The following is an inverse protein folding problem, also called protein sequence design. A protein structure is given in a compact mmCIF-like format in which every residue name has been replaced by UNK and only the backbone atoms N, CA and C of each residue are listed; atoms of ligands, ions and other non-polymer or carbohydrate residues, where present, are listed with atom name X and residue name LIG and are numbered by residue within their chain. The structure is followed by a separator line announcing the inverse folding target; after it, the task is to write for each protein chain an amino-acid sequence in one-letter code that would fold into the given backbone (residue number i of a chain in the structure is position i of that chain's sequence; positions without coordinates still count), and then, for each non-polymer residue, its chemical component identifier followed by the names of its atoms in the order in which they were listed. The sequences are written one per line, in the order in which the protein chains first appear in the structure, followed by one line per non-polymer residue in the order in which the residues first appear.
data_IF_685490420572
#
_entry.id   IF_685490420572
#
_cell.length_a   1.000
_cell.length_b   1.000
_cell.length_c   1.000
_cell.angle_alpha   90.00
_cell.angle_beta   90.00
_cell.angle_gamma   90.00
#
_symmetry.space_group_name_H-M   'P 1'
#
loop_
_entity.id
_entity.type
_entity.pdbx_description
1 polymer ?
#
# COMPACT_ATOMS: atom_id res chain seq x y z
N UNK A 1 -31.86 48.47 -46.76
CA UNK A 1 -31.40 47.83 -45.72
C UNK A 1 -30.17 47.83 -45.73
N UNK A 2 -29.11 48.85 -46.37
CA UNK A 2 -27.72 48.37 -46.84
C UNK A 2 -26.97 49.57 -45.57
N UNK A 3 -27.38 50.49 -44.88
CA UNK A 3 -26.47 51.56 -44.44
C UNK A 3 -27.18 51.12 -42.97
N UNK A 4 -27.40 50.30 -42.20
CA UNK A 4 -27.27 49.73 -40.91
C UNK A 4 -26.46 49.00 -40.44
N UNK A 5 -25.43 48.28 -41.99
CA UNK A 5 -24.77 46.98 -41.52
C UNK A 5 -23.46 47.89 -41.60
N UNK A 6 -22.73 49.03 -41.51
CA UNK A 6 -21.67 49.71 -41.28
C UNK A 6 -21.92 50.11 -40.42
N UNK A 7 -22.14 50.90 -39.66
CA UNK A 7 -22.25 51.23 -38.03
C UNK A 7 -22.30 49.88 -37.24
N UNK A 8 -22.35 48.72 -37.35
CA UNK A 8 -22.24 47.60 -36.45
C UNK A 8 -20.50 47.45 -36.87
N UNK A 9 -20.05 47.46 -37.95
CA UNK A 9 -19.04 46.77 -38.32
C UNK A 9 -17.72 48.08 -37.07
N UNK A 10 -18.26 49.05 -37.85
CA UNK A 10 -17.29 50.74 -37.56
C UNK A 10 -17.08 50.51 -35.52
N UNK A 11 -18.62 50.26 -34.95
CA UNK A 11 -18.75 49.95 -33.75
C UNK A 11 -17.61 47.90 -32.91
N UNK A 12 -17.59 47.31 -33.58
CA UNK A 12 -17.13 46.95 -33.47
C UNK A 12 -15.22 46.34 -33.34
N UNK A 13 -15.04 47.18 -34.42
CA UNK A 13 -13.59 47.50 -34.84
C UNK A 13 -13.01 48.30 -34.03
N UNK A 14 -13.68 49.49 -33.08
CA UNK A 14 -13.41 50.61 -32.28
C UNK A 14 -13.22 49.99 -30.51
N UNK A 15 -14.23 49.06 -30.20
CA UNK A 15 -14.46 47.59 -29.30
C UNK A 15 -12.85 47.39 -29.07
N UNK A 16 -12.38 46.80 -30.39
CA UNK A 16 -11.73 45.97 -30.50
C UNK A 16 -10.10 46.36 -30.36
N UNK A 17 -10.21 47.92 -31.12
CA UNK A 17 -8.93 48.60 -30.70
C UNK A 17 -8.80 49.16 -29.33
N UNK A 18 -9.88 49.68 -28.67
CA UNK A 18 -9.94 49.70 -27.20
C UNK A 18 -9.48 48.78 -26.69
N UNK A 19 -9.74 47.76 -26.26
CA UNK A 19 -9.52 46.39 -25.88
C UNK A 19 -7.98 46.04 -25.63
N UNK A 20 -7.48 46.53 -26.98
CA UNK A 20 -6.27 46.18 -27.60
C UNK A 20 -5.12 47.17 -26.89
N UNK A 21 -5.59 48.28 -27.16
CA UNK A 21 -5.09 49.28 -26.60
C UNK A 21 -5.10 49.52 -25.19
N UNK A 22 -5.63 49.12 -24.50
CA UNK A 22 -5.69 48.79 -22.75
C UNK A 22 -5.18 47.35 -22.38
N UNK A 23 -4.99 46.82 -23.08
CA UNK A 23 -4.35 45.44 -22.83
C UNK A 23 -2.87 45.73 -22.14
N UNK A 24 -1.81 46.25 -22.80
CA UNK A 24 -0.90 46.57 -21.77
C UNK A 24 -0.93 47.09 -20.79
N UNK A 25 -1.86 47.65 -20.12
CA UNK A 25 -2.29 48.77 -18.41
C UNK A 25 -2.63 47.53 -17.70
N UNK A 26 -3.47 46.22 -18.45
CA UNK A 26 -4.01 45.23 -17.29
C UNK A 26 -2.84 44.29 -17.05
N UNK A 27 -1.91 44.06 -17.87
CA UNK A 27 -1.46 42.73 -17.72
C UNK A 27 0.11 43.01 -17.21
N UNK A 28 0.61 44.19 -16.97
CA UNK A 28 2.28 44.22 -16.75
C UNK A 28 2.40 44.66 -15.17
N UNK A 29 1.01 44.69 -13.91
CA UNK A 29 1.86 45.12 -12.42
C UNK A 29 1.54 44.14 -11.53
N UNK A 30 0.83 43.20 -11.71
CA UNK A 30 0.67 41.98 -10.67
C UNK A 30 0.21 40.75 -11.21
N UNK A 31 0.31 40.51 -12.21
CA UNK A 31 0.34 39.01 -12.61
C UNK A 31 1.74 38.44 -12.82
N UNK A 32 2.64 39.00 -13.54
CA UNK A 32 4.12 38.72 -13.77
C UNK A 32 4.77 38.79 -11.60
N UNK A 33 4.31 39.30 -10.98
CA UNK A 33 4.19 39.19 -9.78
C UNK A 33 3.74 38.40 -9.00
N UNK A 34 2.66 37.93 -9.50
CA UNK A 34 2.18 36.20 -8.86
C UNK A 34 2.50 35.26 -9.54
N UNK A 35 3.24 35.18 -10.39
CA UNK A 35 4.00 34.34 -11.53
C UNK A 35 5.41 34.14 -10.64
N UNK A 36 5.70 35.21 -10.26
CA UNK A 36 7.44 35.07 -9.85
C UNK A 36 7.34 34.67 -8.43
N UNK A 37 5.79 35.06 -7.30
CA UNK A 37 6.10 34.08 -6.24
C UNK A 37 5.11 32.70 -6.45
N UNK A 38 4.61 32.28 -7.66
CA UNK A 38 4.37 30.79 -7.74
C UNK A 38 5.38 30.26 -8.06
N UNK A 39 6.49 30.65 -9.33
CA UNK A 39 7.64 29.89 -9.55
C UNK A 39 8.96 30.00 -8.56
N UNK A 40 8.78 31.24 -7.70
CA UNK A 40 9.38 30.83 -6.08
C UNK A 40 8.79 29.54 -5.46
N UNK A 41 7.68 29.76 -4.92
CA UNK A 41 7.10 28.78 -4.05
C UNK A 41 6.96 26.90 -4.83
N UNK A 42 6.99 27.00 -6.01
CA UNK A 42 7.25 25.95 -6.74
C UNK A 42 8.62 25.06 -6.52
N UNK A 43 9.67 26.12 -6.57
CA UNK A 43 11.44 25.99 -7.12
C UNK A 43 11.52 25.38 -4.99
N UNK A 44 11.00 26.39 -4.23
CA UNK A 44 11.05 25.70 -2.73
C UNK A 44 10.44 24.18 -2.62
N UNK A 45 9.18 24.25 -2.95
CA UNK A 45 8.55 22.97 -3.21
C UNK A 45 9.20 22.02 -3.71
N UNK A 46 9.70 22.05 -4.82
CA UNK A 46 10.85 20.74 -5.39
C UNK A 46 12.19 20.62 -4.67
N UNK A 47 12.47 21.34 -4.21
CA UNK A 47 13.93 21.63 -3.63
C UNK A 47 13.52 20.59 -2.05
N UNK A 48 12.14 21.03 -1.48
CA UNK A 48 11.99 20.16 0.01
C UNK A 48 11.69 18.70 -0.51
N UNK A 49 10.84 18.73 -1.80
CA UNK A 49 10.38 17.36 -2.50
C UNK A 49 11.97 16.44 -2.39
N UNK A 50 13.14 17.11 -2.91
CA UNK A 50 14.26 16.77 -3.43
C UNK A 50 14.44 16.13 -1.99
N UNK A 51 14.81 17.20 -1.22
CA UNK A 51 15.70 16.38 0.32
C UNK A 51 14.48 15.50 0.91
N UNK A 52 13.01 15.71 1.08
CA UNK A 52 12.43 14.35 1.65
C UNK A 52 12.69 13.65 0.86
N UNK A 53 12.76 13.38 -0.76
CA UNK A 53 12.98 12.48 -1.08
C UNK A 53 14.39 11.58 -0.87
N UNK A 54 15.39 12.34 -0.60
CA UNK A 54 16.78 11.87 -0.26
C UNK A 54 16.65 10.75 0.77
N UNK A 55 15.69 11.65 2.27
CA UNK A 55 16.07 11.77 3.40
C UNK A 55 15.31 10.06 3.29
N UNK A 56 13.33 9.95 2.56
CA UNK A 56 12.95 8.09 2.26
C UNK A 56 13.52 7.35 1.54
N UNK A 57 14.96 7.86 0.57
CA UNK A 57 15.82 6.60 -0.05
C UNK A 57 16.42 6.15 1.01
N UNK A 58 17.26 7.06 1.96
CA UNK A 58 18.00 6.74 2.41
C UNK A 58 17.13 6.03 4.13
N UNK A 59 16.13 6.27 4.28
CA UNK A 59 15.68 5.81 5.47
C UNK A 59 14.96 3.87 4.80
N UNK A 60 14.81 4.21 3.45
CA UNK A 60 14.34 2.99 2.69
C UNK A 60 15.36 2.22 2.76
N UNK A 61 16.24 3.11 2.20
CA UNK A 61 17.69 1.98 2.68
C UNK A 61 18.09 1.38 3.74
N UNK A 62 17.45 1.60 4.65
CA UNK A 62 17.97 0.99 6.18
C UNK A 62 16.84 0.18 6.46
N UNK A 63 15.76 0.42 6.24
CA UNK A 63 14.13 -0.28 6.71
C UNK A 63 14.41 -1.81 5.92
N UNK A 64 13.78 -2.68 7.22
CA UNK A 64 13.55 -4.60 6.85
C UNK A 64 12.78 -4.13 5.42
N UNK A 65 12.96 -5.41 5.07
CA UNK A 65 12.39 -5.79 3.87
C UNK A 65 11.15 -6.66 4.52
N UNK A 66 10.00 -6.52 3.98
CA UNK A 66 8.50 -7.04 4.62
C UNK A 66 8.25 -7.83 2.99
N UNK A 67 8.24 -9.42 3.66
CA UNK A 67 7.46 -10.10 2.47
C UNK A 67 6.49 -11.35 3.48
N UNK A 68 5.86 -11.62 2.39
CA UNK A 68 4.13 -12.47 3.24
C UNK A 68 3.90 -13.07 1.59
N UNK A 69 3.73 -14.09 1.87
CA UNK A 69 3.30 -15.26 0.64
C UNK A 69 2.66 -16.74 1.52
N UNK A 70 1.36 -16.69 1.26
CA UNK A 70 0.24 -17.27 1.65
C UNK A 70 0.95 -18.92 1.43
N UNK A 71 1.22 -20.06 2.45
CA UNK A 71 1.80 -21.20 1.96
C UNK A 71 3.49 -21.19 2.68
N UNK A 72 3.65 -19.81 2.13
CA UNK A 72 5.18 -19.37 2.80
C UNK A 72 5.75 -19.08 4.17
N UNK A 73 4.41 -18.23 4.84
CA UNK A 73 4.93 -17.30 5.51
C UNK A 73 5.28 -15.86 5.25
N UNK A 74 5.26 -15.05 6.51
CA UNK A 74 6.12 -13.90 6.42
C UNK A 74 7.48 -13.80 6.54
N UNK A 75 7.87 -13.29 5.86
CA UNK A 75 9.78 -12.93 6.08
C UNK A 75 9.82 -11.45 6.34
N UNK A 76 10.90 -11.13 6.92
CA UNK A 76 11.63 -9.88 7.65
C UNK A 76 13.13 -10.39 7.33
N UNK A 77 13.30 -9.12 6.61
CA UNK A 77 14.85 -9.25 6.35
C UNK A 77 15.55 -7.92 6.58
N UNK A 78 16.83 -7.79 7.11
CA UNK A 78 17.29 -6.58 7.51
C UNK A 78 17.66 -6.06 5.86
N UNK A 79 17.90 -4.85 5.55
CA UNK A 79 18.42 -4.11 4.65
C UNK A 79 19.53 -4.71 4.22
N UNK A 80 20.58 -4.99 5.23
CA UNK A 80 22.09 -5.11 4.51
C UNK A 80 22.33 -7.08 4.65
N UNK A 81 20.69 -7.43 4.92
CA UNK A 81 20.61 -9.16 4.79
C UNK A 81 21.90 -9.50 5.71
N UNK A 82 21.88 -9.21 7.15
CA UNK A 82 22.67 -9.96 7.76
C UNK A 82 22.04 -10.43 8.92
N UNK A 83 20.75 -10.72 8.65
CA UNK A 83 19.78 -10.97 9.25
C UNK A 83 18.01 -11.34 8.75
N UNK A 84 17.74 -12.24 8.92
CA UNK A 84 16.10 -12.44 8.68
C UNK A 84 15.32 -12.71 9.56
N UNK A 85 14.31 -12.86 9.84
CA UNK A 85 13.36 -13.62 10.50
C UNK A 85 11.98 -13.89 9.71
N UNK A 86 11.57 -15.32 9.58
CA UNK A 86 10.67 -15.85 8.83
C UNK A 86 9.60 -16.73 9.99
N UNK A 87 8.47 -15.96 9.41
CA UNK A 87 7.32 -16.66 10.71
C UNK A 87 6.41 -17.54 9.73
N UNK A 88 6.04 -18.83 9.96
CA UNK A 88 5.33 -19.90 9.09
C UNK A 88 4.10 -20.46 9.83
N UNK A 89 2.91 -20.35 9.87
CA UNK A 89 1.82 -21.00 10.25
C UNK A 89 1.10 -22.48 9.72
N UNK A 90 1.34 -23.14 9.82
CA UNK A 90 0.50 -24.66 9.17
C UNK A 90 -0.51 -24.76 9.59
N UNK A 91 -2.07 -24.60 9.71
CA UNK A 91 -2.99 -25.38 10.20
C UNK A 91 -4.03 -26.33 9.76
N UNK A 92 -3.77 -27.74 10.39
CA UNK A 92 -4.16 -28.35 9.90
C UNK A 92 -5.93 -29.02 10.03
N UNK A 93 -7.13 -28.84 9.63
CA UNK A 93 -8.39 -29.15 9.95
C UNK A 93 -8.55 -31.06 9.15
N UNK A 94 -9.21 -31.26 10.14
CA UNK A 94 -9.98 -32.72 9.66
C UNK A 94 -11.51 -32.44 9.45
N UNK A 95 -11.65 -32.87 8.20
CA UNK A 95 -13.20 -32.57 7.70
C UNK A 95 -13.89 -33.82 7.70
N UNK A 96 -14.90 -34.46 8.01
CA UNK A 96 -14.98 -35.69 8.22
C UNK A 96 -17.00 -35.75 7.81
N UNK A 97 -17.10 -36.54 7.16
CA UNK A 97 -18.69 -36.34 6.76
C UNK A 97 -19.02 -38.21 7.14
N UNK A 98 -19.82 -38.59 7.84
CA UNK A 98 -21.08 -39.49 8.26
C UNK A 98 -21.96 -39.56 8.60
N UNK A 99 -22.67 -39.77 7.64
CA UNK A 99 -24.41 -40.48 8.02
C UNK A 99 -24.66 -41.38 9.00
N UNK A 100 -25.64 -41.08 9.37
CA UNK A 100 -26.19 -42.30 10.35
C UNK A 100 -25.42 -42.53 11.35
N UNK A 101 -24.38 -41.86 12.17
CA UNK A 101 -23.55 -42.11 13.44
C UNK A 101 -23.81 -40.65 14.21
N UNK A 102 -25.65 -39.92 14.02
CA UNK A 102 -26.09 -39.22 15.04
C UNK A 102 -25.83 -39.56 16.37
N UNK A 103 -25.90 -40.47 17.28
CA UNK A 103 -25.24 -41.50 18.67
C UNK A 103 -24.27 -40.61 18.83
N UNK A 104 -23.18 -40.85 18.50
CA UNK A 104 -21.65 -40.51 19.00
C UNK A 104 -21.56 -38.86 18.98
N UNK A 105 -22.32 -38.20 17.50
CA UNK A 105 -21.67 -36.50 17.27
C UNK A 105 -23.06 -36.02 17.09
N UNK A 106 -22.20 -34.44 16.87
CA UNK A 106 -23.29 -33.24 16.89
C UNK A 106 -23.80 -33.57 15.44
N UNK A 107 -23.32 -33.98 14.33
CA UNK A 107 -23.91 -33.80 13.13
C UNK A 107 -23.36 -34.70 12.27
N UNK A 108 -23.89 -34.72 10.66
CA UNK A 108 -23.33 -35.57 10.05
C UNK A 108 -21.93 -35.03 9.53
N UNK A 109 -22.03 -33.74 9.37
CA UNK A 109 -20.41 -32.92 8.61
C UNK A 109 -20.20 -32.51 9.80
N UNK A 110 -19.00 -32.95 10.11
CA UNK A 110 -17.62 -32.42 11.38
C UNK A 110 -16.98 -31.28 11.10
N UNK A 111 -16.14 -30.25 11.33
CA UNK A 111 -14.82 -29.89 11.10
C UNK A 111 -13.98 -29.96 12.36
N UNK A 112 -13.02 -30.42 12.25
CA UNK A 112 -11.91 -30.44 13.42
C UNK A 112 -10.55 -29.76 13.48
N UNK A 113 -9.94 -28.90 14.39
CA UNK A 113 -8.20 -28.54 14.29
C UNK A 113 -7.93 -30.13 15.11
N UNK A 114 -7.24 -30.01 13.61
CA UNK A 114 -6.14 -31.41 14.16
C UNK A 114 -5.20 -31.01 14.58
N UNK A 115 -4.28 -30.13 13.92
CA UNK A 115 -3.06 -29.74 14.03
C UNK A 115 -2.74 -28.19 14.34
N UNK A 116 -1.78 -27.81 15.11
CA UNK A 116 -1.64 -26.17 14.84
C UNK A 116 0.28 -26.25 14.63
N UNK A 117 0.77 -25.83 13.67
CA UNK A 117 2.13 -25.46 13.68
C UNK A 117 2.61 -24.58 13.27
N UNK A 118 3.05 -23.32 14.56
CA UNK A 118 4.03 -22.52 13.99
C UNK A 118 5.50 -22.78 13.81
N UNK A 119 6.31 -22.50 12.98
CA UNK A 119 7.75 -22.25 12.83
C UNK A 119 7.71 -20.98 12.75
N UNK A 120 9.15 -20.65 13.60
CA UNK A 120 9.78 -19.91 13.36
C UNK A 120 11.21 -19.71 13.26
N UNK A 121 11.61 -19.27 11.68
CA UNK A 121 13.02 -19.52 10.83
C UNK A 121 13.53 -17.97 11.36
N UNK A 122 15.23 -18.19 11.55
CA UNK A 122 15.89 -16.66 12.05
C UNK A 122 17.39 -17.24 11.52
N UNK A 123 17.95 -16.55 10.37
CA UNK A 123 18.87 -16.68 9.51
C UNK A 123 19.99 -15.75 10.09
N UNK A 124 21.30 -16.27 10.12
CA UNK A 124 22.17 -15.35 10.04
C UNK A 124 23.25 -15.19 8.91
N UNK A 125 23.57 -14.22 8.37
CA UNK A 125 24.72 -14.23 7.19
C UNK A 125 24.29 -14.00 5.82
N UNK A 126 23.29 -13.94 5.11
CA UNK A 126 22.49 -14.06 4.15
C UNK A 126 22.03 -15.23 4.11
N UNK A 127 22.14 -15.64 5.25
CA UNK A 127 21.16 -17.26 5.19
C UNK A 127 22.35 -18.00 5.08
N UNK A 128 23.66 -18.24 5.53
CA UNK A 128 24.62 -19.28 5.74
C UNK A 128 23.92 -20.14 6.89
N UNK A 129 23.22 -19.41 8.58
CA UNK A 129 23.22 -20.21 9.03
C UNK A 129 21.78 -19.93 9.37
N UNK A 130 21.07 -21.25 9.65
CA UNK A 130 19.53 -21.15 9.92
C UNK A 130 18.84 -21.95 11.22
N UNK A 131 18.51 -21.08 12.57
CA UNK A 131 17.88 -21.67 13.42
C UNK A 131 16.34 -21.86 13.27
N UNK A 132 15.88 -23.08 13.36
CA UNK A 132 14.71 -23.33 13.01
C UNK A 132 13.17 -24.03 14.55
N UNK A 133 12.82 -23.15 15.11
CA UNK A 133 11.80 -23.60 15.82
C UNK A 133 10.55 -23.91 15.18
N UNK A 134 10.09 -25.56 15.39
CA UNK A 134 8.78 -25.79 15.06
C UNK A 134 8.10 -26.03 16.93
N UNK A 135 6.96 -25.90 16.80
CA UNK A 135 5.84 -26.40 17.75
C UNK A 135 5.26 -27.29 17.28
N UNK A 136 4.98 -28.65 17.54
CA UNK A 136 4.28 -29.46 16.56
C UNK A 136 3.04 -29.39 18.64
N UNK A 137 1.86 -28.46 17.49
CA UNK A 137 0.85 -28.28 18.92
C UNK A 137 -0.78 -29.05 18.29
N UNK A 138 -1.24 -30.11 19.71
CA UNK A 138 -2.66 -31.38 19.43
C UNK A 138 -3.28 -29.30 19.07
N UNK A 139 -4.28 -29.79 18.42
CA UNK A 139 -5.27 -29.23 18.17
C UNK A 139 -6.65 -28.87 18.92
N UNK A 140 -6.39 -29.74 20.36
CA UNK A 140 -6.98 -30.06 21.22
C UNK A 140 -7.99 -30.87 20.94
N UNK A 141 -8.18 -32.10 21.72
CA UNK A 141 -7.59 -33.77 21.98
C UNK A 141 -9.35 -33.50 21.57
N UNK A 142 -9.84 -33.83 20.51
CA UNK A 142 -10.95 -34.37 20.06
C UNK A 142 -11.23 -36.02 20.24
N UNK A 143 -9.77 -36.62 20.73
CA UNK A 143 -9.77 -38.29 21.20
C UNK A 143 -10.84 -37.87 22.32
N UNK A 144 -10.27 -37.33 23.41
CA UNK A 144 -10.66 -37.15 25.02
C UNK A 144 -11.91 -36.58 24.79
N UNK A 145 -12.56 -36.16 24.15
CA UNK A 145 -14.09 -36.16 24.25
C UNK A 145 -14.56 -36.70 23.69
N UNK A 146 -13.94 -37.80 22.62
CA UNK A 146 -14.31 -38.91 22.50
C UNK A 146 -14.04 -40.28 23.61
N UNK A 147 -13.58 -40.07 24.14
CA UNK A 147 -12.61 -40.83 25.48
C UNK A 147 -13.52 -40.59 26.29
N UNK A 148 -13.62 -39.55 27.06
CA UNK A 148 -14.14 -39.22 27.84
C UNK A 148 -16.36 -40.00 27.99
N UNK A 149 -16.62 -39.90 27.53
CA UNK A 149 -17.92 -40.74 27.40
C UNK A 149 -18.12 -42.17 26.41
#
# INVERSE_FOLDING_TARGET
MKNRLLGFAALGFLLIALVLAFAPVVRAGGVDDKIQTLEQELNRLKSEQMELKKEAVAAAAAMPTFDYRPGRGLGITAADQSWAIKFLYEFNLDMTWLEGQDSIRNGDFELFGRRNRPYIFYYWDRGFYEFQTAMDMDAGDATEIQRAR
#
